data_IF_270630684805
#
_entry.id   IF_270630684805
#
_cell.length_a   1.000
_cell.length_b   1.000
_cell.length_c   1.000
_cell.angle_alpha   90.00
_cell.angle_beta   90.00
_cell.angle_gamma   90.00
#
_symmetry.space_group_name_H-M   'P 1'
#
loop_
_entity.id
_entity.type
_entity.pdbx_description
1 polymer ?
#
# COMPACT_ATOMS: atom_id res chain seq x y z
N UNK A 1 -11.12 -15.05 -10.14
CA UNK A 1 -10.56 -13.72 -10.64
C UNK A 1 -9.75 -13.69 -11.67
N UNK A 2 -10.28 -12.64 -13.27
CA UNK A 2 -9.06 -12.92 -14.21
C UNK A 2 -8.04 -11.26 -13.23
N UNK A 3 -7.12 -10.88 -13.85
CA UNK A 3 -6.47 -9.68 -13.55
C UNK A 3 -7.16 -8.33 -13.86
N UNK A 4 -8.51 -8.37 -15.20
CA UNK A 4 -9.33 -7.36 -15.24
C UNK A 4 -10.49 -7.39 -14.50
N UNK A 5 -10.93 -8.20 -13.41
CA UNK A 5 -12.00 -8.13 -12.43
C UNK A 5 -11.17 -8.12 -11.51
N UNK A 6 -9.97 -8.29 -11.24
CA UNK A 6 -9.21 -7.77 -10.06
C UNK A 6 -8.92 -6.10 -10.06
N UNK A 7 -8.49 -5.72 -11.02
CA UNK A 7 -8.07 -4.14 -11.69
C UNK A 7 -9.96 -3.94 -10.92
N UNK A 8 -10.79 -4.13 -11.63
CA UNK A 8 -12.04 -3.67 -11.07
C UNK A 8 -12.68 -3.54 -9.98
N UNK A 9 -12.23 -4.95 -9.04
CA UNK A 9 -12.41 -4.58 -7.84
C UNK A 9 -11.68 -3.77 -6.87
N UNK A 10 -10.64 -3.27 -7.15
CA UNK A 10 -9.56 -2.43 -6.70
C UNK A 10 -10.51 -1.24 -6.55
N UNK A 11 -11.37 -0.70 -8.35
CA UNK A 11 -12.05 0.59 -7.66
C UNK A 11 -12.84 0.30 -6.81
N UNK A 12 -13.89 -0.63 -6.89
CA UNK A 12 -15.03 -0.97 -6.36
C UNK A 12 -14.88 -0.76 -4.35
N UNK A 13 -13.48 -1.02 -4.14
CA UNK A 13 -13.29 -1.47 -2.99
C UNK A 13 -13.08 0.29 -2.66
N UNK A 14 -11.92 0.92 -3.18
CA UNK A 14 -12.04 2.32 -3.10
C UNK A 14 -13.11 3.38 -2.98
N UNK A 15 -14.28 2.59 -3.94
CA UNK A 15 -15.83 3.51 -3.59
C UNK A 15 -15.69 4.69 -4.92
N UNK A 16 -14.53 4.56 -5.77
CA UNK A 16 -14.52 5.25 -6.50
C UNK A 16 -15.08 5.12 -7.90
N UNK A 17 -16.10 5.82 -8.72
CA UNK A 17 -16.23 5.96 -10.24
C UNK A 17 -14.97 5.77 -10.63
N UNK A 18 -15.59 5.09 -12.25
CA UNK A 18 -14.85 4.85 -13.49
C UNK A 18 -14.04 6.33 -13.55
N UNK A 19 -14.55 6.95 -13.60
CA UNK A 19 -14.16 8.53 -13.85
C UNK A 19 -13.12 9.36 -12.72
N UNK A 20 -13.50 9.11 -12.15
CA UNK A 20 -12.79 9.89 -10.57
C UNK A 20 -11.39 8.65 -10.42
N UNK A 21 -11.38 7.59 -10.69
CA UNK A 21 -10.36 6.24 -10.45
C UNK A 21 -9.28 6.89 -11.92
N UNK A 22 -10.30 6.94 -13.12
CA UNK A 22 -9.38 7.01 -14.28
C UNK A 22 -8.87 8.09 -13.89
N UNK A 23 -9.05 9.44 -13.15
CA UNK A 23 -8.12 10.81 -13.29
C UNK A 23 -7.17 10.68 -12.34
N UNK A 24 -7.25 10.12 -11.05
CA UNK A 24 -6.43 9.26 -10.30
C UNK A 24 -5.31 8.85 -10.85
N UNK A 25 -5.50 8.14 -11.47
CA UNK A 25 -4.50 6.96 -12.28
C UNK A 25 -3.73 7.96 -13.61
N UNK A 26 -3.98 9.12 -13.81
CA UNK A 26 -3.96 9.44 -15.64
C UNK A 26 -4.37 9.22 -16.45
N UNK A 27 -5.10 8.29 -16.36
CA UNK A 27 -5.98 7.31 -17.39
C UNK A 27 -7.41 7.94 -17.52
N UNK A 28 -7.68 7.98 -18.70
CA UNK A 28 -9.13 8.41 -19.13
C UNK A 28 -10.14 7.43 -18.61
N UNK A 29 -11.78 7.75 -18.38
CA UNK A 29 -12.45 7.00 -17.94
C UNK A 29 -12.68 5.49 -19.33
N UNK A 30 -12.48 6.16 -20.37
CA UNK A 30 -12.49 4.82 -21.59
C UNK A 30 -11.67 4.12 -21.21
N UNK A 31 -10.65 4.07 -21.15
CA UNK A 31 -9.62 3.42 -20.58
C UNK A 31 -9.76 2.55 -19.36
N UNK A 32 -10.14 2.95 -18.33
CA UNK A 32 -10.89 1.93 -17.32
C UNK A 32 -12.37 1.46 -17.42
N UNK A 33 -12.97 1.73 -18.42
CA UNK A 33 -14.33 1.17 -18.74
C UNK A 33 -13.69 0.08 -19.97
N UNK A 34 -12.68 -0.07 -20.60
CA UNK A 34 -12.29 -0.97 -21.15
C UNK A 34 -11.38 -1.79 -20.93
N UNK A 35 -10.37 -1.67 -19.30
CA UNK A 35 -10.28 -3.07 -18.74
C UNK A 35 -11.43 -3.83 -18.27
N UNK A 36 -12.09 -3.17 -17.57
CA UNK A 36 -13.08 -3.44 -16.68
C UNK A 36 -13.99 -4.71 -17.60
N UNK A 37 -15.05 -4.02 -18.58
CA UNK A 37 -15.44 -5.03 -20.01
C UNK A 37 -14.55 -6.04 -20.64
N UNK A 38 -13.14 -5.66 -20.28
CA UNK A 38 -11.96 -6.85 -20.63
C UNK A 38 -12.19 -6.54 -22.48
N UNK A 39 -12.10 -5.25 -23.10
CA UNK A 39 -11.59 -5.36 -24.24
C UNK A 39 -10.17 -4.85 -24.04
N UNK A 40 -9.68 -4.44 -22.97
CA UNK A 40 -8.55 -3.89 -22.63
C UNK A 40 -7.25 -4.92 -22.21
N UNK A 41 -6.58 -5.39 -21.99
CA UNK A 41 -5.54 -6.12 -21.19
C UNK A 41 -4.95 -4.75 -20.08
N UNK A 42 -4.63 -5.40 -18.93
CA UNK A 42 -4.25 -4.72 -18.02
C UNK A 42 -2.63 -5.20 -18.34
N UNK A 43 -1.93 -3.57 -18.15
CA UNK A 43 -0.52 -3.99 -18.94
C UNK A 43 -0.01 -3.89 -17.88
N UNK A 44 1.64 -3.60 -17.79
CA UNK A 44 2.76 -3.72 -16.73
C UNK A 44 1.86 -2.13 -16.14
N UNK A 45 2.18 -1.05 -17.46
CA UNK A 45 1.99 -0.02 -16.64
C UNK A 45 0.84 0.94 -15.95
N UNK A 46 -0.21 -0.04 -16.26
CA UNK A 46 -1.13 -0.22 -15.71
C UNK A 46 -1.15 -0.84 -14.18
N UNK A 47 -0.40 -1.69 -14.00
CA UNK A 47 -0.26 -2.76 -12.66
C UNK A 47 0.54 -1.37 -11.96
N UNK A 48 1.79 -0.87 -12.65
CA UNK A 48 2.58 0.10 -11.54
C UNK A 48 1.94 1.30 -11.30
N UNK A 49 0.70 1.87 -12.08
CA UNK A 49 -0.27 2.94 -11.75
C UNK A 49 -0.74 2.97 -10.61
N UNK A 50 -1.02 1.64 -10.11
CA UNK A 50 -2.61 1.28 -9.04
C UNK A 50 -1.69 1.00 -8.30
N UNK A 51 -0.23 0.49 -8.38
CA UNK A 51 0.47 0.41 -7.31
C UNK A 51 0.59 1.12 -6.60
N UNK A 52 1.21 1.80 -7.46
CA UNK A 52 1.88 3.30 -6.35
C UNK A 52 0.73 4.10 -6.16
N UNK A 53 -0.19 4.52 -7.07
CA UNK A 53 -1.39 5.26 -6.26
C UNK A 53 -2.27 5.12 -5.16
N UNK A 54 -2.66 3.51 -5.07
CA UNK A 54 -3.20 3.07 -4.22
C UNK A 54 -3.06 2.09 -3.20
N UNK A 55 -1.46 2.15 -3.23
CA UNK A 55 -0.66 0.56 -2.05
C UNK A 55 -1.25 -0.85 -2.71
N UNK A 56 -1.62 -0.85 -4.03
CA UNK A 56 -2.54 -2.21 -3.89
C UNK A 56 -0.74 -3.22 -4.26
N UNK A 57 -1.50 -4.42 -3.67
CA UNK A 57 -0.26 -5.33 -3.48
C UNK A 57 -0.17 -6.18 -4.72
N UNK A 58 1.14 -5.88 -5.74
CA UNK A 58 0.79 -6.41 -7.13
C UNK A 58 0.81 -8.23 -7.37
N UNK A 59 1.49 -8.59 -6.07
CA UNK A 59 0.87 -10.37 -6.24
C UNK A 59 -0.18 -10.29 -6.28
N UNK A 60 -1.02 -9.67 -5.28
CA UNK A 60 -2.59 -10.05 -5.63
C UNK A 60 -3.24 -9.70 -6.97
N UNK A 61 -2.92 -8.76 -6.95
CA UNK A 61 -3.53 -8.10 -8.82
C UNK A 61 -2.97 -8.80 -9.40
N UNK A 62 -1.61 -9.74 -9.84
CA UNK A 62 -1.38 -10.84 -10.85
C UNK A 62 -1.52 -11.96 -10.66
N UNK A 63 -1.13 -12.35 -9.49
CA UNK A 63 -2.04 -13.68 -8.98
C UNK A 63 -3.18 -14.13 -8.36
N UNK A 64 -3.63 -13.26 -8.17
CA UNK A 64 -4.84 -13.27 -7.07
C UNK A 64 -4.45 -14.34 -5.35
N UNK A 65 -3.43 -13.84 -4.67
CA UNK A 65 -2.88 -14.13 -3.62
C UNK A 65 -2.16 -12.93 -2.87
N UNK A 66 -2.78 -12.96 -1.40
CA UNK A 66 -2.33 -11.87 -0.78
C UNK A 66 -3.57 -11.43 -0.39
N UNK A 67 -3.57 -10.17 0.38
CA UNK A 67 -4.08 -9.12 0.55
C UNK A 67 -4.25 -7.85 -0.61
N UNK A 68 -5.57 -7.65 -0.91
CA UNK A 68 -5.50 -6.44 -2.01
C UNK A 68 -4.90 -5.16 -2.05
N UNK A 69 -4.69 -4.82 -0.80
CA UNK A 69 -3.53 -3.93 -0.13
C UNK A 69 -3.10 -3.57 0.30
N UNK A 70 -1.45 -3.44 0.17
CA UNK A 70 -0.27 -3.27 1.19
C UNK A 70 -0.77 -2.76 2.80
N UNK A 71 -0.18 -3.21 3.91
CA UNK A 71 -0.30 -2.61 4.85
C UNK A 71 0.58 -1.18 4.84
N UNK A 72 0.32 -0.70 5.60
CA UNK A 72 1.00 1.14 5.61
C UNK A 72 2.03 0.85 7.22
N UNK A 73 3.10 1.22 6.92
CA UNK A 73 3.73 1.60 7.99
C UNK A 73 3.24 1.93 9.39
N UNK A 74 1.99 2.78 9.42
CA UNK A 74 1.34 3.29 10.04
C UNK A 74 -0.03 2.14 10.57
N UNK A 75 -0.09 1.06 9.95
CA UNK A 75 -0.95 0.31 10.31
C UNK A 75 -0.42 -0.43 10.59
N UNK A 76 0.91 -1.20 10.28
CA UNK A 76 1.35 -2.04 10.81
C UNK A 76 2.36 -1.87 12.33
N UNK A 77 2.59 -0.53 12.69
CA UNK A 77 2.95 -0.06 13.93
C UNK A 77 1.50 -0.35 15.18
N UNK A 78 0.06 -0.28 14.32
CA UNK A 78 -1.17 -0.47 15.34
C UNK A 78 -0.86 -1.81 15.30
N UNK A 79 -0.81 -2.51 14.55
CA UNK A 79 -0.83 -4.08 14.69
C UNK A 79 -0.03 -4.27 16.16
N UNK A 80 0.88 -4.14 15.98
CA UNK A 80 2.16 -4.53 16.86
C UNK A 80 1.73 -4.24 18.13
N UNK A 81 1.11 -2.48 18.03
CA UNK A 81 0.76 -1.92 19.79
C UNK A 81 0.11 -3.16 20.47
N UNK A 82 -0.96 -3.16 19.61
CA UNK A 82 -2.14 -3.54 19.76
C UNK A 82 -1.76 -5.12 20.59
N UNK A 83 -1.01 -6.00 19.78
CA UNK A 83 -0.41 -7.82 19.61
C UNK A 83 0.39 -7.34 21.09
N UNK A 84 1.77 -6.38 21.21
CA UNK A 84 2.51 -6.21 22.37
C UNK A 84 2.12 -5.33 23.66
N UNK A 85 0.40 -4.85 23.78
CA UNK A 85 0.65 -4.06 24.79
C UNK A 85 1.38 -2.40 24.62
N UNK A 86 1.61 -1.77 23.68
CA UNK A 86 2.25 -0.84 23.45
C UNK A 86 1.29 0.13 23.40
N UNK A 87 1.44 1.39 24.28
CA UNK A 87 1.13 2.88 24.59
C UNK A 87 1.35 3.61 23.32
N UNK A 88 0.71 4.72 23.45
CA UNK A 88 0.43 5.58 22.28
C UNK A 88 2.01 6.35 22.12
N UNK A 89 2.93 6.33 23.00
CA UNK A 89 4.17 6.98 23.08
C UNK A 89 5.27 5.73 22.81
N UNK A 90 5.35 4.87 22.82
CA UNK A 90 5.49 3.86 22.33
C UNK A 90 5.57 3.76 20.61
N UNK A 91 4.59 3.71 20.21
CA UNK A 91 4.25 3.70 18.75
C UNK A 91 4.55 5.20 17.68
N UNK A 92 4.86 6.50 18.98
CA UNK A 92 5.59 7.11 18.48
C UNK A 92 7.32 7.37 18.60
N UNK A 93 7.67 6.36 19.18
CA UNK A 93 9.17 6.41 19.15
C UNK A 93 9.46 5.31 18.28
N UNK A 94 8.66 4.58 17.81
CA UNK A 94 9.12 3.57 16.93
C UNK A 94 9.08 4.11 15.72
N UNK A 95 7.75 5.27 15.49
CA UNK A 95 7.81 6.09 13.99
C UNK A 95 9.00 6.71 13.75
N UNK A 96 9.20 7.34 15.28
CA UNK A 96 10.82 8.15 14.64
C UNK A 96 11.83 7.64 14.53
N UNK A 97 12.05 6.35 15.48
CA UNK A 97 13.23 5.73 14.90
C UNK A 97 13.42 5.00 13.29
N UNK A 98 11.66 4.94 12.89
CA UNK A 98 12.28 4.26 11.52
C UNK A 98 12.21 5.72 10.57
N UNK A 99 12.48 7.02 11.13
CA UNK A 99 12.57 8.02 10.09
C UNK A 99 14.08 8.72 10.31
N UNK A 100 14.45 8.71 11.25
CA UNK A 100 16.23 8.55 11.63
C UNK A 100 16.97 8.31 10.36
N UNK A 101 17.79 8.91 10.37
CA UNK A 101 19.20 8.39 9.25
C UNK A 101 19.74 7.42 9.81
N UNK A 102 20.84 7.25 9.10
CA UNK A 102 21.60 6.11 9.36
C UNK A 102 22.49 6.45 10.46
N UNK A 103 23.10 7.24 10.36
CA UNK A 103 23.92 8.18 11.08
C UNK A 103 23.29 8.57 12.79
N UNK A 104 22.08 8.97 12.68
CA UNK A 104 21.00 9.12 13.75
C UNK A 104 20.64 8.09 14.64
N UNK A 105 20.57 6.37 13.76
CA UNK A 105 20.23 5.32 13.97
C UNK A 105 21.41 4.57 14.95
N UNK A 106 22.35 4.77 14.42
CA UNK A 106 23.75 4.47 15.07
C UNK A 106 24.33 5.43 16.56
N UNK A 107 23.26 6.63 16.85
CA UNK A 107 23.74 7.08 17.46
C UNK A 107 22.82 6.71 19.05
N UNK A 108 21.09 6.39 18.53
CA UNK A 108 20.33 5.53 19.28
C UNK A 108 20.56 4.38 19.63
N UNK A 109 21.65 3.20 18.75
CA UNK A 109 21.90 1.74 19.10
C UNK A 109 23.27 2.23 20.30
N UNK A 110 24.14 3.05 20.06
CA UNK A 110 25.38 2.87 20.86
C UNK A 110 24.76 3.46 22.19
N UNK A 111 24.14 4.11 22.55
CA UNK A 111 22.79 4.33 23.68
C UNK A 111 22.56 2.81 24.69
N UNK A 112 21.48 2.71 23.51
CA UNK A 112 20.93 1.83 24.31
C UNK A 112 21.89 0.52 24.72
N UNK A 113 22.74 0.00 24.24
CA UNK A 113 24.06 -0.79 23.98
C UNK A 113 24.59 -0.23 25.47
N UNK A 114 24.93 0.92 26.10
CA UNK A 114 25.44 1.00 27.33
C UNK A 114 24.17 1.11 28.25
N UNK A 115 22.60 0.16 27.94
CA UNK A 115 22.05 0.56 28.94
C UNK A 115 22.50 -1.04 29.85
N UNK A 116 22.83 -2.08 28.80
CA UNK A 116 23.00 -3.78 29.63
C UNK A 116 24.04 -3.58 30.41
#
# INVERSE_FOLDING_TARGET
>A
MTINERFKEIRLNLNKTQADFGEQCGLGRAVIANIENNRSPVTPLYIKVVVDNFGVNEEWLIKGTGDMFLETKEQYIDRLAERYGLDDFMKKVITAYSELSDDEKKVVKDFIKKIN
#
